data_IF_283426383937
#
_entry.id   IF_283426383937
#
_cell.length_a   1.000
_cell.length_b   1.000
_cell.length_c   1.000
_cell.angle_alpha   90.00
_cell.angle_beta   90.00
_cell.angle_gamma   90.00
#
_symmetry.space_group_name_H-M   'P 1'
#
loop_
_entity.id
_entity.type
_entity.pdbx_description
1 polymer ?
#
# COMPACT_ATOMS: atom_id res chain seq x y z
N UNK A 1 36.11 -0.65 -15.63
CA UNK A 1 36.86 -0.21 -14.37
C UNK A 1 35.05 0.57 -13.47
N UNK A 2 34.43 -0.80 -12.86
CA UNK A 2 33.04 -0.11 -11.88
C UNK A 2 33.09 1.03 -10.85
N UNK A 3 32.92 2.06 -11.28
CA UNK A 3 33.00 2.79 -9.93
C UNK A 3 31.79 2.84 -9.17
N UNK A 4 31.59 2.51 -8.16
CA UNK A 4 30.90 2.14 -7.36
C UNK A 4 30.58 3.91 -6.19
N UNK A 5 29.58 4.28 -6.68
CA UNK A 5 29.92 5.58 -5.67
C UNK A 5 29.33 5.15 -3.91
N UNK A 6 29.83 5.76 -3.46
CA UNK A 6 29.97 5.43 -1.91
C UNK A 6 29.21 6.70 -1.48
N UNK A 7 28.12 6.34 -1.18
CA UNK A 7 27.23 7.20 -0.97
C UNK A 7 27.10 7.28 0.70
N UNK A 8 28.25 6.80 1.64
CA UNK A 8 28.47 7.08 3.03
C UNK A 8 28.67 8.52 3.14
N UNK A 9 29.48 9.01 2.24
CA UNK A 9 29.30 10.75 2.82
C UNK A 9 28.17 11.43 2.53
N UNK A 10 27.32 11.26 2.24
CA UNK A 10 26.02 12.27 1.91
C UNK A 10 24.87 12.10 3.01
N UNK A 11 24.82 13.02 3.69
CA UNK A 11 23.82 13.47 5.10
C UNK A 11 22.66 12.73 4.71
N UNK A 12 21.99 11.55 5.22
CA UNK A 12 20.63 10.48 5.39
C UNK A 12 19.74 11.59 5.42
N UNK A 13 20.04 12.74 5.85
CA UNK A 13 18.57 13.16 5.44
C UNK A 13 18.38 13.54 3.91
N UNK A 14 19.27 14.06 3.35
CA UNK A 14 19.25 14.60 1.59
C UNK A 14 19.36 13.64 1.00
N UNK A 15 19.26 11.92 1.36
CA UNK A 15 19.14 10.56 0.88
C UNK A 15 17.43 10.51 0.61
N UNK A 16 17.29 10.75 2.16
CA UNK A 16 15.72 10.55 2.32
C UNK A 16 14.76 11.36 1.74
N UNK A 17 15.09 13.34 1.43
CA UNK A 17 14.93 13.95 0.45
C UNK A 17 14.79 13.42 -1.07
N UNK A 18 15.58 12.72 -1.28
CA UNK A 18 15.90 12.62 -3.04
C UNK A 18 14.81 11.30 -2.79
N UNK A 19 14.36 10.39 -2.09
CA UNK A 19 13.42 9.57 -2.01
C UNK A 19 11.92 9.65 -2.15
N UNK A 20 11.82 10.48 -1.98
CA UNK A 20 10.64 11.08 -1.73
C UNK A 20 10.61 12.69 -3.12
N UNK A 21 10.97 13.02 -3.90
CA UNK A 21 11.12 13.58 -5.17
C UNK A 21 11.68 14.77 -4.30
N UNK A 22 12.17 15.05 -3.66
CA UNK A 22 12.62 16.39 -3.05
C UNK A 22 11.89 17.18 -1.69
N UNK A 23 10.91 16.38 -1.62
CA UNK A 23 10.07 16.73 -0.58
C UNK A 23 10.59 16.32 0.87
N UNK A 24 9.93 17.27 1.95
CA UNK A 24 10.27 17.19 3.26
C UNK A 24 9.60 16.09 4.37
N UNK A 25 8.14 15.83 3.27
CA UNK A 25 7.52 14.67 4.14
C UNK A 25 7.29 13.48 3.00
N UNK A 26 7.08 12.37 3.77
CA UNK A 26 7.12 11.36 3.00
C UNK A 26 5.61 11.22 2.21
N UNK A 27 6.17 10.81 0.82
CA UNK A 27 4.56 11.16 -0.20
C UNK A 27 3.64 10.13 -0.03
N UNK A 28 2.28 10.18 -0.27
CA UNK A 28 0.88 9.11 0.67
C UNK A 28 1.09 8.48 -0.24
N UNK A 29 0.96 7.08 -0.07
CA UNK A 29 0.24 5.98 -1.59
C UNK A 29 -1.10 5.74 -1.79
N UNK A 30 -1.43 6.37 -3.13
CA UNK A 30 -2.76 5.90 -3.28
C UNK A 30 -3.70 4.80 -2.64
N UNK A 31 -4.83 5.22 -2.53
CA UNK A 31 -5.70 4.30 -2.01
C UNK A 31 -5.79 3.17 -2.64
N UNK A 32 -6.12 2.05 -2.38
CA UNK A 32 -6.40 0.64 -3.11
C UNK A 32 -8.22 1.15 -3.63
N UNK A 33 -8.10 0.62 -4.74
CA UNK A 33 -9.33 0.13 -5.78
C UNK A 33 -9.95 -1.39 -5.18
N UNK A 34 -11.49 -1.35 -4.95
CA UNK A 34 -11.68 -2.64 -4.89
C UNK A 34 -12.63 -3.04 -5.87
N UNK A 35 -12.85 -4.24 -6.21
CA UNK A 35 -13.58 -4.58 -7.20
C UNK A 35 -14.31 -5.55 -6.62
N UNK A 36 -15.46 -6.19 -6.48
CA UNK A 36 -16.21 -7.18 -6.05
C UNK A 36 -17.21 -8.12 -7.30
N UNK A 37 -17.32 -8.83 -7.68
CA UNK A 37 -17.71 -9.64 -8.64
C UNK A 37 -17.67 -11.34 -8.70
N UNK A 38 -18.85 -11.83 -9.20
CA UNK A 38 -18.47 -12.99 -8.73
C UNK A 38 -18.26 -13.35 -7.49
N UNK A 39 -18.55 -13.19 -6.55
CA UNK A 39 -18.49 -13.71 -4.62
C UNK A 39 -16.81 -13.25 -4.68
N UNK A 40 -15.82 -13.15 -5.32
CA UNK A 40 -15.32 -12.32 -5.31
C UNK A 40 -14.12 -11.04 -5.33
N UNK A 41 -13.37 -10.76 -4.17
CA UNK A 41 -13.01 -9.78 -3.96
C UNK A 41 -11.09 -9.59 -5.02
N UNK A 42 -11.78 -8.35 -5.59
CA UNK A 42 -10.12 -8.14 -6.51
C UNK A 42 -9.88 -6.85 -5.68
N UNK A 43 -8.38 -6.45 -5.41
CA UNK A 43 -7.72 -5.67 -5.21
C UNK A 43 -6.80 -4.86 -5.81
N UNK A 44 -6.62 -3.63 -6.18
CA UNK A 44 -5.61 -3.38 -7.11
C UNK A 44 -5.30 -1.64 -6.41
N UNK A 45 -3.92 -1.46 -6.89
CA UNK A 45 -3.51 -0.29 -6.16
C UNK A 45 -2.47 0.93 -7.18
N UNK A 46 -2.81 2.18 -7.57
CA UNK A 46 -2.29 2.89 -8.71
C UNK A 46 -0.82 2.84 -8.06
N UNK A 47 -0.39 2.95 -6.87
CA UNK A 47 1.14 3.17 -6.35
C UNK A 47 1.44 1.89 -7.02
N UNK A 48 2.57 1.91 -7.73
CA UNK A 48 3.69 0.34 -7.98
C UNK A 48 4.50 0.32 -6.99
N UNK A 49 4.32 -1.02 -6.58
CA UNK A 49 5.05 -1.77 -5.33
C UNK A 49 4.29 -1.43 -4.23
N UNK A 50 3.28 -0.81 -3.81
CA UNK A 50 2.64 -0.90 -3.05
C UNK A 50 2.28 -2.60 -2.37
N UNK A 51 2.05 -2.70 -1.45
CA UNK A 51 1.65 -3.86 -0.43
C UNK A 51 0.16 -3.10 -0.20
N UNK A 52 -0.80 -4.50 -0.11
CA UNK A 52 -2.19 -4.33 0.18
C UNK A 52 -2.73 -5.13 1.13
N UNK A 53 -2.87 -4.66 2.25
CA UNK A 53 -3.16 -5.57 3.34
C UNK A 53 -5.09 -5.40 3.48
N UNK A 54 -5.52 -6.46 3.63
CA UNK A 54 -7.09 -6.45 4.06
C UNK A 54 -7.91 -7.50 5.38
N UNK A 55 -8.24 -6.94 6.19
CA UNK A 55 -9.25 -7.12 7.49
C UNK A 55 -11.18 -6.99 7.04
N UNK A 56 -11.74 -8.27 7.77
CA UNK A 56 -12.87 -7.99 7.61
C UNK A 56 -13.46 -6.86 9.16
N UNK A 57 -13.10 -7.07 10.18
CA UNK A 57 -13.29 -6.70 11.20
C UNK A 57 -11.93 -5.63 11.75
N UNK A 58 -12.15 -4.79 12.67
CA UNK A 58 -11.43 -3.74 13.74
C UNK A 58 -10.42 -4.67 14.33
N UNK A 59 -11.03 -5.79 14.69
CA UNK A 59 -10.67 -6.87 15.52
C UNK A 59 -9.63 -7.67 15.15
N UNK A 60 -10.15 -8.18 13.53
CA UNK A 60 -9.37 -9.07 12.95
C UNK A 60 -7.89 -8.80 12.86
N UNK A 61 -6.63 -9.97 12.56
CA UNK A 61 -5.37 -9.90 11.70
C UNK A 61 -5.68 -9.44 10.20
N UNK A 62 -4.98 -8.42 10.07
CA UNK A 62 -4.57 -8.01 8.34
C UNK A 62 -3.76 -9.42 7.47
N UNK A 63 -4.77 -9.49 6.52
CA UNK A 63 -4.12 -10.48 5.92
C UNK A 63 -3.56 -10.04 4.73
N UNK A 64 -2.52 -10.47 3.94
CA UNK A 64 -1.78 -9.66 3.26
C UNK A 64 -2.34 -10.19 1.69
N UNK A 65 -2.53 -9.21 0.69
CA UNK A 65 -3.72 -9.71 -0.70
C UNK A 65 -2.32 -10.37 -1.54
N UNK A 66 -2.91 -11.53 -2.21
CA UNK A 66 -1.82 -12.38 -2.68
C UNK A 66 -2.94 -12.56 -4.04
N UNK A 67 -3.70 -12.22 -4.35
CA UNK A 67 -4.65 -12.57 -5.58
C UNK A 67 -6.21 -12.72 -4.78
N UNK A 68 -7.14 -12.70 -5.89
CA UNK A 68 -8.82 -12.64 -5.49
C UNK A 68 -9.18 -13.60 -4.56
N UNK A 69 -9.74 -13.00 -3.65
CA UNK A 69 -10.43 -13.91 -2.76
C UNK A 69 -12.17 -13.88 -2.50
N UNK A 70 -12.37 -14.75 -1.79
CA UNK A 70 -14.16 -14.85 -1.51
C UNK A 70 -14.73 -14.09 -0.43
N UNK A 71 -15.53 -13.70 -0.78
CA UNK A 71 -16.32 -12.44 0.20
C UNK A 71 -17.77 -12.92 -0.34
N UNK A 72 -18.60 -12.23 0.81
CA UNK A 72 -20.11 -12.31 0.29
C UNK A 72 -20.70 -10.52 0.42
N UNK A 73 -21.94 -10.33 -0.07
CA UNK A 73 -22.45 -9.25 -0.66
C UNK A 73 -22.68 -9.35 1.12
N UNK A 74 -22.43 -7.42 1.51
CA UNK A 74 -22.88 -6.79 3.03
C UNK A 74 -21.23 -7.14 3.85
N UNK A 75 -20.39 -7.88 3.44
CA UNK A 75 -19.33 -7.49 3.92
C UNK A 75 -18.88 -6.80 4.07
N UNK A 76 -18.36 -6.13 5.18
CA UNK A 76 -17.63 -5.31 5.33
C UNK A 76 -15.78 -5.19 5.08
N UNK A 77 -15.08 -4.42 4.56
CA UNK A 77 -13.90 -4.92 4.33
C UNK A 77 -12.88 -3.15 4.56
N UNK A 78 -11.41 -3.24 5.40
CA UNK A 78 -10.86 -2.21 5.13
C UNK A 78 -9.70 -3.13 4.58
N UNK A 79 -8.86 -2.11 3.85
CA UNK A 79 -8.00 -2.37 2.99
C UNK A 79 -6.89 -1.37 3.28
N UNK A 80 -5.86 -1.74 3.71
CA UNK A 80 -4.17 -0.46 3.76
C UNK A 80 -3.35 -1.11 2.57
N UNK A 81 -3.21 0.11 1.78
CA UNK A 81 -2.32 0.14 0.85
C UNK A 81 -0.85 0.98 1.42
N UNK A 82 0.19 0.29 1.32
CA UNK A 82 1.50 0.73 1.82
C UNK A 82 2.69 0.65 1.08
N UNK A 83 3.22 1.34 0.73
CA UNK A 83 4.98 1.33 0.14
C UNK A 83 5.87 1.81 1.30
N UNK A 84 6.71 1.57 1.26
CA UNK A 84 7.66 1.65 1.94
C UNK A 84 8.51 2.83 1.92
N UNK A 85 8.82 4.18 2.85
CA UNK A 85 9.13 5.03 2.51
C UNK A 85 7.80 6.04 2.30
N UNK A 86 6.54 5.44 2.55
CA UNK A 86 5.26 6.25 1.56
C UNK A 86 4.32 6.30 3.22
N UNK A 87 3.67 7.00 2.98
CA UNK A 87 2.26 7.10 4.28
C UNK A 87 1.69 5.90 3.66
N UNK A 88 1.12 5.40 4.70
CA UNK A 88 -0.03 4.53 4.31
C UNK A 88 -1.80 4.90 4.19
N UNK A 89 -2.42 4.24 2.97
CA UNK A 89 -3.76 4.77 3.16
C UNK A 89 -4.32 3.99 3.78
N UNK A 90 -5.66 4.17 4.03
CA UNK A 90 -6.43 3.27 4.91
C UNK A 90 -7.66 3.04 4.29
N UNK A 91 -8.78 2.25 4.18
CA UNK A 91 -9.80 2.43 3.49
C UNK A 91 -10.97 0.93 3.68
N UNK A 92 -12.26 1.70 3.95
CA UNK A 92 -13.39 0.50 4.22
C UNK A 92 -14.60 0.80 3.20
N UNK A 93 -14.65 -0.34 3.01
CA UNK A 93 -15.78 -0.63 1.93
C UNK A 93 -16.69 -1.36 2.49
N UNK A 94 -17.87 -1.67 1.78
CA UNK A 94 -19.01 -2.39 2.58
C UNK A 94 -19.31 -2.82 0.89
N UNK A 95 -19.14 -4.77 0.66
CA UNK A 95 -19.56 -5.28 -0.51
C UNK A 95 -20.68 -4.76 -1.04
N UNK A 96 -20.97 -4.97 -2.33
CA UNK A 96 -22.37 -5.01 -2.78
C UNK A 96 -23.31 -5.91 -3.82
#
# INVERSE_FOLDING_TARGET
MTQYDDSGALNDIEKVKSWWNGGEIPPVTASAELSFSEGKVTLSCPTSSALMGWRKSSSDFWKIYTGPFEAVAGDSLYVNAHRIGYEAAEMGYVLD
#
